data_IF_763436271426
#
_entry.id   IF_763436271426
#
_cell.length_a   1.000
_cell.length_b   1.000
_cell.length_c   1.000
_cell.angle_alpha   90.00
_cell.angle_beta   90.00
_cell.angle_gamma   90.00
#
_symmetry.space_group_name_H-M   'P 1'
#
loop_
_entity.id
_entity.type
_entity.pdbx_description
1 polymer ?
#
# COMPACT_ATOMS: atom_id res chain seq x y z
N UNK A 1 23.69 7.72 -38.22
CA UNK A 1 22.59 6.66 -37.63
C UNK A 1 22.94 5.87 -36.33
N UNK A 2 24.01 6.11 -35.88
CA UNK A 2 23.78 5.38 -34.28
C UNK A 2 23.12 6.48 -33.35
N UNK A 3 22.95 7.17 -33.85
CA UNK A 3 21.66 7.94 -32.65
C UNK A 3 20.34 8.02 -32.76
N UNK A 4 19.48 7.15 -33.82
CA UNK A 4 18.18 7.03 -33.79
C UNK A 4 17.79 5.93 -33.50
N UNK A 5 18.90 4.85 -33.43
CA UNK A 5 19.59 3.58 -33.24
C UNK A 5 18.81 3.85 -31.27
N UNK A 6 20.18 4.44 -30.62
CA UNK A 6 19.95 5.12 -29.47
C UNK A 6 18.04 5.01 -28.69
N UNK A 7 17.54 6.34 -29.51
CA UNK A 7 16.39 6.59 -29.28
C UNK A 7 15.15 5.30 -29.50
N UNK A 8 15.19 4.66 -30.45
CA UNK A 8 14.38 3.66 -30.40
C UNK A 8 14.71 2.51 -29.55
N UNK A 9 15.90 2.20 -29.36
CA UNK A 9 15.86 1.13 -27.50
C UNK A 9 15.04 2.05 -26.40
N UNK A 10 15.83 3.23 -26.03
CA UNK A 10 15.49 3.75 -24.64
C UNK A 10 13.71 4.17 -24.90
N UNK A 11 13.45 4.22 -26.00
CA UNK A 11 11.56 4.64 -26.12
C UNK A 11 11.19 3.07 -25.78
N UNK A 12 11.81 1.96 -26.13
CA UNK A 12 11.01 1.10 -25.74
C UNK A 12 10.95 0.39 -24.44
N UNK A 13 12.43 0.72 -23.05
CA UNK A 13 12.32 0.48 -22.10
C UNK A 13 11.57 0.76 -21.60
N UNK A 14 10.63 2.28 -21.46
CA UNK A 14 9.75 3.07 -20.62
C UNK A 14 8.44 2.43 -20.55
N UNK A 15 8.07 1.54 -21.54
CA UNK A 15 6.82 0.83 -21.51
C UNK A 15 6.34 -0.21 -21.48
N UNK A 16 7.26 -1.23 -20.76
CA UNK A 16 7.09 -2.71 -20.14
C UNK A 16 7.78 -2.98 -18.46
N UNK A 17 7.18 -2.11 -18.20
CA UNK A 17 6.23 -2.87 -16.45
C UNK A 17 5.05 -2.65 -16.56
N UNK A 18 4.72 -4.68 -17.32
CA UNK A 18 3.43 -4.23 -16.49
C UNK A 18 3.16 -4.16 -14.56
N UNK A 19 2.80 -3.30 -14.27
CA UNK A 19 2.46 -3.27 -12.70
C UNK A 19 1.51 -4.62 -12.87
N UNK A 20 2.00 -5.41 -12.35
CA UNK A 20 0.72 -6.77 -11.78
C UNK A 20 0.18 -6.09 -11.13
N UNK A 21 -0.71 -5.43 -10.99
CA UNK A 21 -1.83 -5.30 -9.46
C UNK A 21 -1.90 -6.58 -9.55
N UNK A 22 -1.89 -7.67 -8.59
CA UNK A 22 -2.33 -8.87 -8.00
C UNK A 22 -4.05 -8.29 -7.14
N UNK A 23 -4.94 -9.53 -7.57
CA UNK A 23 -6.47 -9.27 -6.71
C UNK A 23 -6.19 -8.94 -5.48
N UNK A 24 -6.80 -7.88 -4.67
CA UNK A 24 -6.80 -7.03 -3.11
C UNK A 24 -8.20 -7.73 -2.63
N UNK A 25 -8.31 -7.79 -1.36
CA UNK A 25 -9.23 -8.59 -0.80
C UNK A 25 -9.10 -7.40 0.00
N UNK A 26 -10.30 -6.77 0.22
CA UNK A 26 -11.16 -5.57 1.17
C UNK A 26 -12.28 -5.91 1.99
N UNK A 27 -11.80 -6.10 3.24
CA UNK A 27 -12.88 -6.34 4.43
C UNK A 27 -13.80 -5.79 4.53
N UNK A 28 -14.77 -5.20 4.19
CA UNK A 28 -16.04 -3.91 4.09
C UNK A 28 -16.29 -3.62 5.82
N UNK A 29 -15.71 -2.49 6.51
CA UNK A 29 -16.04 -2.26 7.65
C UNK A 29 -14.79 -2.47 8.34
N UNK A 30 -13.32 -2.68 8.28
CA UNK A 30 -12.23 -3.61 8.16
C UNK A 30 -12.44 -4.55 9.21
N UNK A 31 -11.77 -5.11 10.46
CA UNK A 31 -11.68 -5.92 11.19
C UNK A 31 -13.16 -5.83 12.16
N UNK A 32 -13.99 -4.69 12.01
CA UNK A 32 -15.48 -4.78 12.53
C UNK A 32 -16.48 -5.82 11.96
N UNK A 33 -17.09 -6.65 12.23
CA UNK A 33 -17.88 -7.38 12.02
C UNK A 33 -19.23 -6.21 11.39
N UNK A 34 -19.76 -6.55 9.84
CA UNK A 34 -20.67 -5.41 9.61
C UNK A 34 -21.91 -4.75 11.01
N UNK A 35 -21.57 -3.70 11.34
CA UNK A 35 -22.57 -2.89 12.35
C UNK A 35 -23.28 -2.19 12.26
N UNK A 36 -24.64 -1.59 12.64
CA UNK A 36 -25.49 -0.30 12.28
C UNK A 36 -24.69 0.61 13.09
N UNK A 37 -25.10 2.21 12.03
CA UNK A 37 -24.28 3.13 12.54
C UNK A 37 -22.79 3.08 12.47
N UNK A 38 -22.40 2.91 11.61
CA UNK A 38 -20.95 3.07 10.39
C UNK A 38 -20.50 3.60 9.32
N UNK A 39 -19.93 4.49 9.15
CA UNK A 39 -19.70 5.38 7.97
C UNK A 39 -18.96 4.54 7.08
N UNK A 40 -19.92 3.39 6.72
CA UNK A 40 -19.44 2.73 5.02
C UNK A 40 -18.45 3.82 4.15
N UNK A 41 -19.14 4.85 3.75
CA UNK A 41 -18.59 5.76 2.65
C UNK A 41 -17.23 6.47 3.02
N UNK A 42 -17.05 6.89 4.12
CA UNK A 42 -15.67 7.17 4.73
C UNK A 42 -14.73 5.99 4.90
N UNK A 43 -15.35 4.81 5.57
CA UNK A 43 -14.38 3.46 5.27
C UNK A 43 -14.04 3.11 3.67
N UNK A 44 -14.70 3.42 2.98
CA UNK A 44 -14.40 3.08 1.22
C UNK A 44 -13.56 4.44 0.82
N UNK A 45 -13.44 5.44 1.24
CA UNK A 45 -12.91 6.83 1.06
C UNK A 45 -11.45 6.67 0.88
N UNK A 46 -10.51 6.72 0.11
CA UNK A 46 -8.90 6.84 -0.63
C UNK A 46 -8.65 5.24 -0.57
N UNK A 47 -9.76 4.38 -0.52
CA UNK A 47 -9.41 2.99 -1.22
C UNK A 47 -9.60 2.57 -2.99
N UNK A 48 -8.15 2.10 -3.53
CA UNK A 48 -8.34 2.05 -4.75
C UNK A 48 -8.79 0.71 -5.27
N UNK A 49 -10.21 0.63 -5.45
CA UNK A 49 -10.97 -0.84 -6.47
C UNK A 49 -10.52 -1.31 -7.18
N UNK A 50 -10.12 -2.22 -7.84
CA UNK A 50 -9.85 -2.57 -8.86
C UNK A 50 -10.65 -3.94 -9.37
N UNK A 51 -11.00 -4.01 -10.87
CA UNK A 51 -11.53 -5.50 -11.74
C UNK A 51 -10.56 -6.32 -10.83
N UNK A 52 -11.09 -7.37 -10.61
CA UNK A 52 -10.22 -8.85 -9.84
C UNK A 52 -10.71 -8.61 -8.58
N UNK A 53 -10.49 -7.17 -8.00
CA UNK A 53 -11.01 -7.22 -6.33
C UNK A 53 -11.78 -7.86 -6.35
N UNK A 54 -11.51 -8.23 -4.37
CA UNK A 54 -12.68 -8.94 -4.02
C UNK A 54 -13.10 -7.88 -2.51
N UNK A 55 -14.95 -8.02 -2.54
CA UNK A 55 -15.06 -7.70 -0.89
C UNK A 55 -15.57 -8.39 -0.59
N UNK A 56 -15.40 -8.35 1.04
CA UNK A 56 -15.66 -9.47 1.80
C UNK A 56 -16.36 -8.88 2.91
N UNK A 57 -17.49 -9.13 3.07
CA UNK A 57 -18.90 -9.15 4.27
C UNK A 57 -18.78 -10.03 5.16
N UNK A 58 -18.50 -9.50 6.66
CA UNK A 58 -18.32 -10.25 7.52
C UNK A 58 -19.78 -10.43 8.39
N UNK A 59 -20.72 -10.26 9.08
CA UNK A 59 -21.74 -10.56 9.83
C UNK A 59 -22.14 -11.57 10.41
N UNK A 60 -23.30 -11.49 11.52
CA UNK A 60 -23.27 -12.56 12.38
C UNK A 60 -24.34 -13.37 11.67
N UNK A 61 -24.73 -14.30 11.07
CA UNK A 61 -25.55 -15.24 9.90
C UNK A 61 -27.04 -14.75 10.60
N UNK A 62 -28.34 -14.26 10.05
CA UNK A 62 -29.76 -14.01 9.95
C UNK A 62 -29.33 -12.59 10.62
N UNK A 63 -28.28 -11.73 11.10
CA UNK A 63 -28.46 -10.41 10.87
C UNK A 63 -28.35 -9.41 10.60
N UNK A 64 -27.69 -9.30 9.40
CA UNK A 64 -27.28 -8.65 8.04
C UNK A 64 -27.78 -9.64 6.82
N UNK A 65 -27.66 -8.99 5.68
CA UNK A 65 -27.70 -9.47 4.14
C UNK A 65 -27.08 -8.79 3.42
N UNK A 66 -25.95 -8.79 2.64
CA UNK A 66 -26.03 -7.81 1.42
C UNK A 66 -26.34 -8.16 -0.07
N UNK A 67 -27.22 -7.01 -0.45
CA UNK A 67 -28.15 -7.07 -1.52
C UNK A 67 -27.36 -6.42 -2.50
N UNK A 68 -26.93 -6.43 -3.85
CA UNK A 68 -26.82 -5.56 -5.19
C UNK A 68 -27.49 -4.68 -5.27
N UNK A 69 -27.10 -3.55 -5.52
CA UNK A 69 -28.34 -2.73 -5.98
C UNK A 69 -27.97 -1.56 -6.88
N UNK A 70 -28.81 -0.99 -7.96
CA UNK A 70 -28.33 0.14 -8.66
C UNK A 70 -27.97 1.71 -7.49
N UNK A 71 -27.88 2.79 -8.26
CA UNK A 71 -27.82 3.60 -7.64
C UNK A 71 -29.14 4.64 -7.23
N UNK A 72 -30.57 4.04 -7.78
CA UNK A 72 -32.12 4.84 -6.80
C UNK A 72 -32.15 3.67 -5.98
N UNK A 73 -31.96 2.15 -5.60
CA UNK A 73 -31.81 1.34 -5.19
C UNK A 73 -31.13 1.49 -3.58
N UNK A 74 -29.71 2.36 -4.00
CA UNK A 74 -29.28 2.45 -3.04
C UNK A 74 -29.33 4.11 -2.29
N UNK A 75 -29.72 5.11 -2.78
CA UNK A 75 -30.57 5.98 -2.21
C UNK A 75 -31.58 5.87 -1.40
N UNK A 76 -32.64 4.99 -2.20
CA UNK A 76 -34.17 4.99 -1.32
C UNK A 76 -33.91 3.60 -0.79
N UNK A 77 -33.09 2.70 -0.77
CA UNK A 77 -33.45 1.72 0.13
C UNK A 77 -34.19 0.90 -0.64
N UNK A 78 -34.30 0.70 -2.02
CA UNK A 78 -35.07 -0.59 -2.46
C UNK A 78 -34.31 -1.91 -2.68
N UNK A 79 -35.37 -3.17 -2.31
CA UNK A 79 -34.43 -4.36 -2.24
C UNK A 79 -34.75 -4.65 -3.44
N UNK A 80 -33.90 -5.45 -4.11
CA UNK A 80 -33.99 -6.49 -5.10
C UNK A 80 -35.11 -7.73 -4.49
N UNK A 81 -35.39 -8.46 -5.68
CA UNK A 81 -36.13 -9.60 -5.03
C UNK A 81 -35.28 -10.64 -4.31
N UNK A 82 -35.88 -11.51 -3.13
CA UNK A 82 -35.35 -11.79 -1.78
C UNK A 82 -34.38 -12.75 -2.92
N UNK A 83 -34.40 -13.82 -3.86
CA UNK A 83 -33.01 -14.46 -3.98
C UNK A 83 -31.83 -14.04 -4.33
N UNK A 84 -31.90 -12.49 -4.52
CA UNK A 84 -30.34 -12.07 -4.45
C UNK A 84 -29.57 -11.16 -3.42
N UNK A 85 -30.16 -11.91 -2.53
CA UNK A 85 -29.75 -11.06 -1.42
C UNK A 85 -28.94 -12.44 -0.40
N UNK A 86 -27.29 -11.80 -0.30
CA UNK A 86 -26.19 -12.84 -0.19
C UNK A 86 -26.69 -12.67 1.46
N UNK A 87 -26.41 -13.93 2.54
CA UNK A 87 -26.84 -14.14 3.78
C UNK A 87 -26.02 -15.19 4.21
N UNK A 88 -24.50 -15.31 3.90
CA UNK A 88 -23.88 -16.35 4.63
C UNK A 88 -22.90 -15.96 6.04
N UNK A 89 -23.03 -14.88 6.19
CA UNK A 89 -22.29 -14.10 7.23
C UNK A 89 -20.62 -13.76 6.96
N UNK A 90 -20.62 -14.44 5.92
CA UNK A 90 -18.67 -13.90 4.92
C UNK A 90 -19.11 -14.27 3.65
N UNK A 91 -20.09 -13.25 3.28
CA UNK A 91 -20.19 -13.40 1.79
C UNK A 91 -18.89 -12.18 0.73
N UNK A 92 -18.71 -12.87 -0.18
CA UNK A 92 -17.60 -12.55 -0.73
C UNK A 92 -17.76 -12.46 -2.54
N UNK A 93 -17.87 -11.24 -3.07
CA UNK A 93 -17.49 -10.13 -4.05
C UNK A 93 -16.61 -9.80 -4.62
N UNK A 94 -16.43 -10.61 -5.51
CA UNK A 94 -15.25 -10.34 -6.61
C UNK A 94 -16.16 -9.12 -7.72
N UNK A 95 -15.17 -8.07 -8.14
CA UNK A 95 -15.46 -6.47 -8.43
C UNK A 95 -14.83 -7.19 -10.00
N UNK A 96 -15.51 -7.53 -10.38
CA UNK A 96 -15.81 -8.27 -12.66
C UNK A 96 -15.99 -7.07 -12.91
N UNK A 97 -16.82 -6.08 -13.08
CA UNK A 97 -16.64 -4.84 -13.93
C UNK A 97 -16.36 -3.72 -13.12
N UNK A 98 -15.56 -2.30 -13.92
CA UNK A 98 -15.26 -1.16 -13.68
C UNK A 98 -16.53 -0.58 -13.48
N UNK A 99 -16.52 1.03 -12.84
CA UNK A 99 -17.81 1.45 -12.66
C UNK A 99 -18.46 1.43 -10.74
N UNK A 100 -19.16 2.46 -10.65
CA UNK A 100 -20.16 2.50 -9.65
C UNK A 100 -20.65 1.01 -9.40
N UNK A 101 -20.01 0.27 -7.80
CA UNK A 101 -20.92 -0.76 -7.44
C UNK A 101 -21.81 0.07 -6.31
N UNK A 102 -22.98 -0.52 -5.54
CA UNK A 102 -23.69 -0.13 -4.58
C UNK A 102 -24.21 -1.38 -3.82
N UNK A 103 -24.33 -1.60 -2.47
CA UNK A 103 -24.51 -2.63 -1.65
C UNK A 103 -25.23 -2.18 -0.29
N UNK A 104 -26.86 -2.62 -0.24
CA UNK A 104 -27.30 -2.32 0.94
C UNK A 104 -27.80 -3.58 1.69
N UNK A 105 -27.95 -3.32 3.19
CA UNK A 105 -28.54 -4.46 4.14
C UNK A 105 -29.79 -4.19 3.60
N UNK A 106 -30.20 -5.71 3.56
CA UNK A 106 -32.06 -5.45 3.37
C UNK A 106 -33.00 -6.19 4.83
N UNK A 107 -32.27 -6.05 5.83
CA UNK A 107 -32.68 -6.64 7.02
C UNK A 107 -33.20 -5.28 7.92
N UNK A 108 -34.82 -5.65 8.29
CA UNK A 108 -35.44 -4.36 8.90
C UNK A 108 -35.36 -3.23 7.74
N UNK A 109 -34.62 -2.55 8.77
CA UNK A 109 -34.55 -0.48 8.55
C UNK A 109 -33.10 -0.23 8.67
N UNK A 110 -32.38 -1.26 8.71
CA UNK A 110 -30.57 -1.22 8.69
C UNK A 110 -30.29 0.06 7.81
N UNK A 111 -30.87 -0.38 6.17
CA UNK A 111 -30.34 0.65 5.36
C UNK A 111 -31.22 2.24 5.83
N UNK A 112 -31.97 2.69 5.96
CA UNK A 112 -32.85 3.65 5.66
C UNK A 112 -32.54 4.09 6.80
N UNK A 113 -32.62 3.63 8.22
CA UNK A 113 -32.12 4.28 9.46
C UNK A 113 -30.77 4.37 10.04
N UNK A 114 -30.10 3.31 9.90
CA UNK A 114 -29.17 2.75 10.41
C UNK A 114 -27.95 2.91 9.50
N UNK A 115 -28.35 3.71 7.76
CA UNK A 115 -27.18 4.33 6.96
C UNK A 115 -26.08 2.52 6.72
N UNK A 116 -27.23 1.51 6.67
CA UNK A 116 -26.03 -0.04 6.57
C UNK A 116 -25.95 0.07 4.94
N UNK A 117 -25.13 1.23 4.46
CA UNK A 117 -25.14 0.91 2.97
C UNK A 117 -23.80 1.45 2.47
N UNK A 118 -23.19 0.93 1.32
CA UNK A 118 -21.86 0.88 0.72
C UNK A 118 -21.68 1.49 -0.96
N UNK A 119 -21.06 2.39 -1.37
CA UNK A 119 -20.62 2.17 -2.75
C UNK A 119 -19.43 2.27 -2.61
N UNK A 120 -18.81 1.97 -4.10
CA UNK A 120 -17.38 1.89 -4.27
C UNK A 120 -17.49 2.08 -5.62
N UNK A 121 -16.48 2.83 -6.40
CA UNK A 121 -16.13 2.93 -7.66
C UNK A 121 -14.73 2.42 -7.82
N UNK A 122 -15.18 1.27 -8.82
CA UNK A 122 -14.20 0.38 -9.21
C UNK A 122 -13.20 0.55 -10.85
N UNK A 123 -11.99 0.79 -10.55
CA UNK A 123 -11.23 0.96 -12.32
C UNK A 123 -11.36 0.32 -12.79
N UNK A 124 -11.21 0.13 -14.12
CA UNK A 124 -10.24 -1.01 -14.94
C UNK A 124 -9.06 -1.34 -14.37
N UNK A 125 -9.26 -3.00 -14.70
CA UNK A 125 -7.76 -3.45 -14.85
C UNK A 125 -6.69 -2.73 -15.61
N UNK A 126 -5.59 -3.02 -14.96
CA UNK A 126 -4.86 -2.00 -16.11
C UNK A 126 -4.22 -3.46 -16.74
N UNK A 127 -4.46 -3.55 -17.90
CA UNK A 127 -4.29 -4.51 -19.04
C UNK A 127 -2.89 -4.09 -20.13
N UNK A 128 -1.84 -4.98 -19.16
CA UNK A 128 -0.79 -5.07 -19.60
C UNK A 128 -0.88 -6.08 -20.66
N UNK A 129 -0.23 -6.37 -22.03
CA UNK A 129 -0.60 -7.10 -23.02
C UNK A 129 -0.13 -8.43 -22.84
N UNK A 130 -1.05 -9.40 -22.70
CA UNK A 130 -0.90 -10.67 -22.56
C UNK A 130 0.46 -11.56 -23.29
N UNK A 131 1.35 -12.20 -22.79
CA UNK A 131 2.17 -12.55 -23.52
C UNK A 131 1.90 -13.62 -24.64
N UNK A 132 2.26 -13.36 -26.06
CA UNK A 132 2.06 -14.28 -27.22
C UNK A 132 2.85 -15.54 -26.82
N UNK A 133 2.35 -16.73 -27.34
CA UNK A 133 2.53 -17.90 -27.57
C UNK A 133 3.65 -17.90 -28.11
N UNK A 134 4.66 -18.66 -27.51
CA UNK A 134 5.87 -19.28 -28.19
C UNK A 134 5.37 -20.13 -29.14
N UNK A 135 5.78 -20.12 -30.83
CA UNK A 135 6.07 -20.77 -31.79
C UNK A 135 6.92 -22.55 -31.22
N UNK A 136 6.67 -23.47 -31.63
CA UNK A 136 7.46 -24.74 -31.14
C UNK A 136 8.32 -24.69 -32.57
N UNK A 137 9.35 -25.08 -32.04
CA UNK A 137 10.84 -25.44 -32.94
C UNK A 137 11.14 -26.10 -33.92
N UNK A 138 11.35 -25.75 -34.97
CA UNK A 138 11.85 -26.31 -36.24
C UNK A 138 13.23 -26.65 -36.09
N UNK A 139 13.67 -27.99 -36.48
CA UNK A 139 14.99 -29.08 -36.49
C UNK A 139 15.59 -27.96 -37.64
N UNK A 140 16.85 -27.75 -37.65
CA UNK A 140 17.79 -27.49 -38.67
C UNK A 140 19.02 -27.80 -38.83
N UNK A 141 19.24 -29.12 -39.36
CA UNK A 141 20.40 -29.76 -40.23
C UNK A 141 20.97 -28.76 -40.42
N UNK A 142 23.00 -29.12 -40.74
CA UNK A 142 24.53 -28.94 -41.02
C UNK A 142 24.48 -28.56 -41.99
N UNK A 143 25.55 -27.34 -42.48
CA UNK A 143 26.03 -27.51 -43.55
C UNK A 143 27.74 -27.61 -43.37
N UNK A 144 28.57 -27.85 -44.41
CA UNK A 144 30.19 -28.07 -43.89
C UNK A 144 30.92 -26.75 -43.71
N UNK A 145 32.09 -27.11 -42.98
CA UNK A 145 33.18 -25.91 -42.68
C UNK A 145 34.31 -25.83 -43.85
N UNK A 146 34.38 -24.57 -44.19
CA UNK A 146 35.45 -24.80 -45.10
C UNK A 146 36.46 -23.29 -45.02
N UNK A 147 37.35 -23.06 -44.54
CA UNK A 147 38.70 -22.79 -45.38
C UNK A 147 39.94 -22.72 -44.59
N UNK A 148 40.85 -22.29 -45.02
CA UNK A 148 42.64 -22.35 -45.14
C UNK A 148 42.73 -21.20 -44.26
N UNK A 149 43.96 -21.02 -43.31
CA UNK A 149 45.01 -19.98 -43.21
C UNK A 149 44.57 -18.79 -42.23
N UNK A 150 45.23 -19.05 -41.33
CA UNK A 150 47.13 -18.75 -40.60
C UNK A 150 47.35 -17.52 -41.63
N UNK A 151 47.03 -16.59 -40.76
CA UNK A 151 48.22 -15.28 -41.33
C UNK A 151 47.25 -14.04 -40.39
N UNK A 152 47.49 -13.58 -39.54
CA UNK A 152 47.01 -12.39 -38.94
C UNK A 152 47.06 -12.27 -37.24
N UNK A 153 48.21 -13.00 -36.53
CA UNK A 153 48.04 -13.12 -34.95
C UNK A 153 48.86 -11.60 -34.43
N UNK A 154 49.32 -10.55 -35.45
CA UNK A 154 49.93 -10.22 -34.53
C UNK A 154 49.16 -8.53 -34.42
N UNK A 155 48.34 -8.01 -35.03
CA UNK A 155 47.07 -7.07 -34.85
C UNK A 155 46.10 -7.28 -33.41
N UNK A 156 46.17 -8.58 -33.11
CA UNK A 156 44.86 -8.82 -32.11
C UNK A 156 45.50 -8.64 -30.39
N UNK A 157 46.86 -8.36 -30.57
CA UNK A 157 47.17 -7.86 -29.58
C UNK A 157 47.12 -6.65 -28.77
N UNK A 158 46.76 -5.47 -29.78
CA UNK A 158 46.92 -4.24 -29.49
C UNK A 158 45.21 -3.82 -29.06
N UNK A 159 44.32 -4.28 -29.60
CA UNK A 159 43.03 -4.28 -29.75
C UNK A 159 42.72 -5.15 -28.14
N UNK A 160 43.22 -5.52 -27.48
CA UNK A 160 42.65 -6.18 -26.45
C UNK A 160 42.90 -5.80 -24.88
N UNK A 161 44.10 -4.75 -24.93
CA UNK A 161 43.79 -3.77 -23.64
C UNK A 161 43.30 -2.78 -23.51
N UNK A 162 43.19 -2.16 -24.83
CA UNK A 162 42.37 -0.78 -24.70
C UNK A 162 40.51 -1.47 -24.88
N UNK A 163 39.89 -2.61 -24.88
CA UNK A 163 38.41 -3.05 -24.67
C UNK A 163 38.66 -3.56 -22.92
N UNK A 164 39.52 -3.82 -22.24
CA UNK A 164 39.56 -4.13 -21.14
C UNK A 164 39.43 -2.73 -19.65
N UNK A 165 39.44 -1.77 -20.44
CA UNK A 165 39.44 -0.69 -19.48
C UNK A 165 38.55 0.49 -19.65
N UNK A 166 37.46 0.06 -20.85
CA UNK A 166 36.27 0.69 -21.35
C UNK A 166 35.10 -0.53 -20.47
N UNK A 167 35.68 -1.45 -20.22
CA UNK A 167 34.34 -3.07 -20.08
C UNK A 167 34.05 -2.37 -18.22
N UNK A 168 35.43 -1.94 -17.68
CA UNK A 168 35.44 -2.06 -16.31
C UNK A 168 34.45 -0.69 -15.94
N UNK A 169 34.64 0.43 -16.89
CA UNK A 169 34.68 1.74 -16.62
C UNK A 169 33.00 1.82 -16.58
N UNK A 170 32.24 1.35 -18.15
CA UNK A 170 30.97 0.85 -17.65
C UNK A 170 30.01 -0.15 -17.14
N UNK A 171 31.16 -1.00 -16.48
CA UNK A 171 30.31 -1.75 -15.42
C UNK A 171 30.01 -0.86 -14.21
N UNK A 172 31.35 -0.02 -13.99
CA UNK A 172 31.10 0.79 -12.66
C UNK A 172 29.69 1.68 -12.84
N UNK A 173 29.58 2.74 -13.91
CA UNK A 173 28.39 3.43 -13.94
C UNK A 173 26.90 2.74 -14.18
N UNK A 174 26.89 1.72 -15.10
CA UNK A 174 26.14 1.13 -14.79
C UNK A 174 25.50 0.41 -13.17
N UNK A 175 26.65 0.28 -12.36
CA UNK A 175 26.30 -0.38 -11.47
C UNK A 175 25.73 0.78 -10.43
N UNK A 176 26.25 2.18 -10.77
CA UNK A 176 26.47 3.32 -9.76
C UNK A 176 24.52 3.86 -10.20
N UNK A 177 24.23 3.77 -11.55
CA UNK A 177 23.42 4.36 -12.46
C UNK A 177 22.06 3.28 -11.52
N UNK A 178 22.33 2.08 -11.46
CA UNK A 178 21.04 0.75 -11.15
C UNK A 178 21.15 1.23 -9.49
N UNK A 179 21.41 1.63 -8.40
CA UNK A 179 21.69 2.16 -6.99
C UNK A 179 20.69 3.35 -6.88
N UNK A 180 20.57 3.47 -7.80
CA UNK A 180 19.46 5.28 -7.43
C UNK A 180 17.73 5.20 -7.83
N UNK A 181 17.18 3.96 -8.14
CA UNK A 181 15.87 3.80 -8.59
C UNK A 181 15.50 2.62 -7.69
N UNK A 182 15.47 2.21 -6.53
CA UNK A 182 15.05 1.01 -5.73
C UNK A 182 13.49 1.89 -5.45
N UNK A 183 12.44 1.79 -5.92
CA UNK A 183 11.09 2.53 -5.51
C UNK A 183 10.98 1.60 -3.93
N UNK A 184 11.37 2.17 -2.80
CA UNK A 184 10.92 1.31 -1.57
C UNK A 184 9.71 1.39 -1.80
N UNK A 185 9.24 0.04 -2.01
CA UNK A 185 7.85 -0.64 -1.73
C UNK A 185 7.45 -0.39 -0.37
N UNK A 186 6.56 0.61 0.03
CA UNK A 186 6.52 0.48 1.34
C UNK A 186 5.48 -0.17 2.04
N UNK A 187 6.07 -1.65 2.62
CA UNK A 187 5.17 -2.68 2.95
C UNK A 187 4.64 -2.38 4.43
N UNK A 188 2.76 -2.42 4.27
CA UNK A 188 2.80 -1.92 5.99
C UNK A 188 3.10 -2.76 7.30
N UNK A 189 3.89 -2.19 7.98
CA UNK A 189 4.67 -2.24 9.59
C UNK A 189 3.80 -3.12 10.18
N UNK A 190 4.33 -4.13 10.72
CA UNK A 190 3.83 -4.37 12.21
C UNK A 190 4.63 -3.76 12.79
N UNK A 191 4.00 -3.06 14.48
CA UNK A 191 4.54 -3.01 15.48
C UNK A 191 4.22 -3.71 16.50
N UNK A 192 4.50 -4.76 17.06
CA UNK A 192 4.87 -5.27 18.47
C UNK A 192 5.11 -4.37 19.80
N UNK A 193 3.36 -4.42 19.92
CA UNK A 193 3.59 -3.24 21.17
C UNK A 193 3.97 -3.52 22.55
N UNK A 194 5.07 -2.86 22.70
CA UNK A 194 6.29 -3.05 24.22
C UNK A 194 7.59 -4.16 24.34
N UNK A 195 7.76 -4.26 22.33
CA UNK A 195 8.75 -4.96 22.05
C UNK A 195 8.60 -6.45 22.54
N UNK A 196 9.50 -7.20 23.28
CA UNK A 196 9.96 -8.33 23.93
C UNK A 196 8.89 -8.31 24.87
N UNK A 197 8.47 -7.04 25.47
CA UNK A 197 7.89 -7.26 26.87
C UNK A 197 6.08 -7.48 26.80
N UNK A 198 5.82 -7.09 25.58
CA UNK A 198 4.37 -7.37 25.23
C UNK A 198 3.72 -6.21 25.56
N UNK A 199 2.24 -6.64 25.74
CA UNK A 199 1.47 -5.63 26.64
C UNK A 199 0.89 -5.65 28.02
N UNK A 200 2.08 -5.45 28.84
CA UNK A 200 2.49 -5.67 30.15
C UNK A 200 1.95 -4.52 31.11
N UNK A 201 1.97 -3.96 32.13
CA UNK A 201 1.64 -3.43 33.50
C UNK A 201 3.23 -2.57 33.83
N UNK A 202 3.18 -1.11 34.04
CA UNK A 202 4.59 -0.52 34.60
C UNK A 202 5.55 -0.59 33.41
N UNK A 203 5.40 -0.49 32.38
CA UNK A 203 5.78 -0.63 30.83
C UNK A 203 5.51 1.12 30.13
N UNK A 204 6.80 1.83 30.02
CA UNK A 204 6.76 2.80 29.33
C UNK A 204 6.23 2.87 27.90
N UNK A 205 5.07 2.82 27.83
CA UNK A 205 4.37 2.88 26.42
C UNK A 205 5.18 4.14 25.50
N UNK A 206 5.50 5.22 25.95
CA UNK A 206 5.33 6.53 25.47
C UNK A 206 6.38 6.72 24.74
N UNK A 207 7.56 6.07 26.34
CA UNK A 207 9.04 6.23 25.22
C UNK A 207 9.22 4.95 24.06
N UNK A 208 8.48 3.54 24.24
CA UNK A 208 8.09 2.67 23.30
C UNK A 208 7.83 3.63 21.85
N UNK A 209 6.64 4.33 21.99
CA UNK A 209 6.54 4.70 20.82
C UNK A 209 7.54 6.36 19.95
N UNK A 210 8.37 6.22 21.09
CA UNK A 210 9.24 7.66 20.64
C UNK A 210 10.07 7.14 19.55
N UNK A 211 10.00 8.08 18.50
CA UNK A 211 10.44 7.47 17.47
C UNK A 211 10.43 6.73 16.06
N UNK A 212 9.15 6.07 16.51
CA UNK A 212 8.65 5.31 15.51
C UNK A 212 7.57 6.36 14.41
N UNK A 213 7.59 5.78 13.10
CA UNK A 213 7.18 6.02 12.36
C UNK A 213 5.81 5.30 12.48
N UNK A 214 4.64 5.82 12.54
CA UNK A 214 3.25 5.23 11.93
C UNK A 214 2.50 5.28 10.99
N UNK A 215 2.30 4.78 9.80
CA UNK A 215 1.60 5.24 9.23
C UNK A 215 0.12 4.78 9.14
N UNK A 216 -0.48 5.12 7.78
CA UNK A 216 -1.72 4.35 7.35
C UNK A 216 -1.60 3.29 6.58
N UNK A 217 -1.95 2.22 7.42
CA UNK A 217 -1.87 0.65 6.84
C UNK A 217 -0.84 -0.16 7.53
N UNK A 218 0.25 0.39 8.45
CA UNK A 218 0.43 -0.54 9.40
C UNK A 218 0.13 -0.96 10.44
N UNK A 219 0.30 -1.90 11.44
CA UNK A 219 -0.34 -2.69 12.13
C UNK A 219 0.28 -2.96 13.58
N UNK A 220 -0.35 -2.31 14.67
CA UNK A 220 0.18 -2.97 16.36
C UNK A 220 -0.30 -4.12 16.71
N UNK A 221 0.56 -4.84 16.69
CA UNK A 221 -0.15 -6.03 17.75
C UNK A 221 0.49 -6.19 19.35
N UNK A 222 -0.53 -6.51 20.46
CA UNK A 222 -0.60 -6.45 21.33
C UNK A 222 -0.15 -7.38 21.94
N UNK A 223 0.74 -8.75 22.16
CA UNK A 223 0.84 -9.41 23.03
C UNK A 223 0.85 -9.70 24.17
N UNK A 224 -0.15 -10.72 24.87
CA UNK A 224 0.02 -11.06 26.58
C UNK A 224 -0.80 -11.71 26.86
N UNK A 225 -1.25 -12.41 28.12
CA UNK A 225 -1.42 -13.85 28.39
C UNK A 225 -2.98 -13.69 28.72
N UNK A 226 -3.37 -14.81 28.00
CA UNK A 226 -5.29 -14.25 27.90
C UNK A 226 -5.70 -14.30 29.39
N UNK A 227 -6.83 -13.71 29.12
CA UNK A 227 -7.49 -13.23 30.68
C UNK A 227 -6.65 -12.32 31.58
N UNK A 228 -5.28 -11.76 31.09
CA UNK A 228 -4.33 -11.06 32.31
C UNK A 228 -4.89 -9.39 31.93
N UNK A 229 -4.56 -9.43 30.41
CA UNK A 229 -5.43 -7.98 30.18
C UNK A 229 -6.09 -7.69 28.70
N UNK A 230 -6.57 -6.60 28.42
CA UNK A 230 -7.54 -6.14 27.51
C UNK A 230 -6.79 -5.37 26.84
N UNK A 231 -7.68 -5.06 25.52
CA UNK A 231 -7.33 -3.95 24.84
C UNK A 231 -8.22 -2.86 24.56
N UNK A 232 -8.21 -2.00 24.84
CA UNK A 232 -9.84 -1.09 24.43
C UNK A 232 -9.26 0.06 23.80
N UNK A 233 -10.01 0.68 22.49
CA UNK A 233 -9.78 1.79 21.85
C UNK A 233 -10.27 2.67 22.42
N UNK A 234 -9.57 4.24 22.85
CA UNK A 234 -10.44 5.20 23.09
C UNK A 234 -10.52 6.47 22.72
N UNK A 235 -11.02 7.41 22.99
CA UNK A 235 -10.30 9.06 22.97
C UNK A 235 -9.70 9.41 23.92
N UNK A 236 -9.06 10.88 23.11
CA UNK A 236 -8.15 11.13 24.57
C UNK A 236 -8.62 11.80 26.22
N UNK A 237 -9.77 11.98 26.13
CA UNK A 237 -10.09 11.97 27.15
C UNK A 237 -10.66 10.99 28.26
N UNK A 238 -10.90 9.72 27.36
CA UNK A 238 -10.77 7.94 28.03
C UNK A 238 -9.33 7.71 28.34
N UNK A 239 -8.41 7.68 27.59
CA UNK A 239 -6.91 7.79 27.67
C UNK A 239 -6.49 8.70 28.90
N UNK A 240 -6.69 10.08 29.20
CA UNK A 240 -6.31 10.47 30.21
C UNK A 240 -7.01 10.27 31.27
N UNK A 241 -7.98 10.53 31.35
CA UNK A 241 -9.02 9.71 32.75
C UNK A 241 -9.17 7.80 32.78
N UNK A 242 -8.66 6.98 32.04
CA UNK A 242 -8.94 5.36 31.94
C UNK A 242 -10.11 5.36 32.04
N UNK A 243 -10.95 6.28 31.25
CA UNK A 243 -12.49 5.43 31.43
C UNK A 243 -12.77 4.36 30.19
N UNK A 244 -13.22 3.54 30.62
CA UNK A 244 -13.52 2.17 29.79
C UNK A 244 -14.90 2.31 28.94
N UNK A 245 -14.67 1.96 27.29
CA UNK A 245 -16.20 1.58 26.91
C UNK A 245 -16.51 0.04 27.15
N UNK A 246 -17.36 -0.09 26.66
CA UNK A 246 -18.27 -1.29 27.19
C UNK A 246 -17.72 -2.70 26.82
N UNK A 247 -18.03 -3.77 28.07
CA UNK A 247 -16.59 -4.31 27.74
C UNK A 247 -16.87 -5.41 26.17
N UNK A 248 -18.04 -5.27 25.83
CA UNK A 248 -18.07 -5.54 24.48
C UNK A 248 -16.96 -5.66 23.52
N UNK A 249 -16.46 -3.92 23.59
CA UNK A 249 -15.19 -3.37 22.63
C UNK A 249 -14.23 -3.66 22.88
N UNK A 250 -14.02 -5.13 24.36
CA UNK A 250 -12.17 -4.82 24.33
C UNK A 250 -11.87 -6.34 23.46
N UNK A 251 -10.86 -6.04 22.98
CA UNK A 251 -9.91 -7.05 22.45
C UNK A 251 -9.26 -8.08 23.82
N UNK A 252 -9.62 -9.02 23.52
CA UNK A 252 -9.10 -10.24 24.66
C UNK A 252 -8.44 -11.23 24.33
N UNK A 253 -7.92 -11.63 22.68
CA UNK A 253 -7.24 -12.81 22.43
C UNK A 253 -5.62 -13.13 22.81
N UNK A 254 -5.13 -11.97 23.39
CA UNK A 254 -4.51 -12.50 23.99
C UNK A 254 -2.59 -11.90 22.98
N UNK A 255 -2.92 -11.74 21.58
CA UNK A 255 -2.65 -11.56 20.35
C UNK A 255 -3.72 -10.91 19.60
N UNK A 256 -3.61 -9.50 20.26
CA UNK A 256 -4.87 -8.61 19.29
C UNK A 256 -4.13 -7.61 18.29
N UNK A 257 -4.69 -7.73 17.01
CA UNK A 257 -3.82 -6.89 15.95
C UNK A 257 -4.94 -6.06 15.21
N UNK A 258 -4.07 -4.51 15.22
CA UNK A 258 -5.34 -3.44 15.11
C UNK A 258 -5.03 -2.59 13.77
N UNK A 259 -5.18 -2.62 12.60
CA UNK A 259 -4.80 -1.69 11.16
C UNK A 259 -4.94 -0.17 11.87
N UNK A 260 -4.26 0.61 11.82
CA UNK A 260 -3.67 1.52 11.33
C UNK A 260 -4.41 2.48 10.62
N UNK A 261 -5.94 2.46 10.54
CA UNK A 261 -6.32 2.58 9.15
C UNK A 261 -6.68 4.39 8.60
N UNK A 262 -6.55 4.99 9.55
CA UNK A 262 -6.89 6.34 9.38
C UNK A 262 -5.49 7.08 9.80
N UNK A 263 -5.14 8.21 9.56
CA UNK A 263 -4.36 9.07 10.23
C UNK A 263 -4.54 9.73 11.55
N UNK A 264 -3.99 10.49 12.25
CA UNK A 264 -4.59 11.78 13.62
C UNK A 264 -4.21 10.23 14.55
N UNK A 265 -4.25 10.96 16.40
CA UNK A 265 -3.70 10.08 17.35
C UNK A 265 -4.81 9.07 17.63
N UNK A 266 -4.33 8.14 18.21
CA UNK A 266 -5.05 6.47 18.56
C UNK A 266 -4.91 6.52 20.04
N UNK A 267 -5.82 6.26 20.32
CA UNK A 267 -5.38 5.79 21.83
C UNK A 267 -6.18 4.45 22.59
N UNK A 268 -5.21 3.76 22.81
CA UNK A 268 -5.40 2.39 23.42
C UNK A 268 -5.28 2.25 25.47
N UNK A 269 -5.64 1.59 26.02
CA UNK A 269 -5.86 1.36 27.07
C UNK A 269 -6.00 -0.27 27.74
N UNK A 270 -5.66 -0.60 28.81
CA UNK A 270 -6.43 -1.99 29.23
C UNK A 270 -7.06 -1.40 30.63
N UNK A 271 -8.47 -2.53 30.26
CA UNK A 271 -9.47 -2.48 31.04
C UNK A 271 -9.50 -3.33 32.34
N UNK A 272 -8.37 -4.12 32.51
CA UNK A 272 -8.77 -4.92 33.72
C UNK A 272 -8.00 -4.01 35.19
N UNK A 273 -9.32 -4.57 35.63
CA UNK A 273 -8.56 -3.73 37.43
C UNK A 273 -8.52 -2.43 37.38
N UNK A 274 -7.15 -1.52 37.59
CA UNK A 274 -6.94 -0.80 37.73
C UNK A 274 -5.33 -0.32 36.88
N UNK A 275 -5.33 -1.30 35.82
CA UNK A 275 -4.10 -1.57 35.32
C UNK A 275 -3.55 -0.24 34.73
N UNK A 276 -5.01 0.54 33.55
CA UNK A 276 -4.53 1.77 33.27
C UNK A 276 -4.46 3.00 33.67
N UNK A 277 -4.94 3.50 35.34
CA UNK A 277 -4.51 4.52 36.36
C UNK A 277 -3.44 4.20 36.92
N UNK A 278 -3.17 3.31 37.74
CA UNK A 278 -1.96 2.96 38.46
C UNK A 278 -1.01 2.43 38.08
N UNK A 279 -0.84 1.63 36.70
CA UNK A 279 0.22 0.51 36.28
C UNK A 279 0.86 1.22 35.24
N UNK A 280 -0.06 2.19 34.56
CA UNK A 280 -0.13 3.06 33.39
C UNK A 280 -0.15 1.92 31.98
N UNK A 281 -0.54 1.53 32.07
CA UNK A 281 -1.21 0.14 30.72
C UNK A 281 -1.76 1.36 30.23
N UNK A 282 -1.12 1.89 29.30
CA UNK A 282 -1.93 2.92 28.11
C UNK A 282 -0.78 3.41 26.96
N UNK A 283 -1.17 3.44 25.51
CA UNK A 283 -0.71 3.15 24.60
C UNK A 283 -1.46 4.78 23.82
N UNK A 284 -0.49 5.87 23.39
CA UNK A 284 -1.11 6.51 22.52
C UNK A 284 -0.04 6.85 21.15
N UNK A 285 -0.66 7.09 20.09
CA UNK A 285 0.53 7.19 18.68
C UNK A 285 0.08 8.56 17.81
N UNK A 286 0.93 8.62 17.05
CA UNK A 286 0.18 9.56 16.00
C UNK A 286 0.14 8.84 14.62
N UNK A 287 -0.74 8.71 14.05
CA UNK A 287 -0.68 8.13 12.52
C UNK A 287 -0.61 8.98 11.50
N UNK A 288 0.25 9.03 11.07
CA UNK A 288 0.62 9.77 9.38
C UNK A 288 -0.15 9.40 8.44
N UNK A 289 -0.49 10.17 7.32
CA UNK A 289 -0.84 9.58 6.05
C UNK A 289 0.21 8.94 5.68
N UNK A 290 -0.27 7.72 4.77
CA UNK A 290 -0.10 6.98 3.79
C UNK A 290 1.28 7.82 3.00
N UNK A 291 2.29 7.60 3.03
CA UNK A 291 3.02 8.30 1.93
C UNK A 291 3.01 7.85 0.38
N UNK A 292 1.77 9.19 -0.36
CA UNK A 292 1.60 9.14 -1.47
C UNK A 292 3.24 9.64 -2.24
N UNK A 293 4.08 7.88 -3.00
CA UNK A 293 4.75 8.85 -4.14
C UNK A 293 3.88 9.40 -5.12
N UNK A 294 3.32 10.04 -5.27
CA UNK A 294 2.61 11.06 -6.54
C UNK A 294 2.18 11.94 -6.35
N UNK A 295 3.29 13.37 -6.53
CA UNK A 295 3.23 14.64 -6.41
C UNK A 295 2.08 14.88 -7.43
N UNK A 296 0.97 15.62 -7.49
CA UNK A 296 0.19 15.74 -8.59
C UNK A 296 0.99 17.29 -9.41
N UNK A 297 0.96 16.58 -10.40
CA UNK A 297 1.41 17.54 -11.75
C UNK A 297 0.79 18.81 -11.59
N UNK A 298 1.00 20.30 -11.30
CA UNK A 298 0.37 21.39 -10.93
C UNK A 298 -0.23 21.50 -12.71
N UNK A 299 -1.46 21.47 -12.76
CA UNK A 299 -2.05 22.53 -13.72
C UNK A 299 -1.59 24.34 -13.47
N UNK A 300 -1.35 24.46 -15.05
CA UNK A 300 -0.62 25.88 -15.06
C UNK A 300 -2.13 26.68 -14.59
N UNK A 301 -1.72 27.78 -13.70
CA UNK A 301 -2.57 28.85 -13.62
C UNK A 301 -2.18 30.00 -13.88
N UNK A 302 -3.38 31.35 -13.94
CA UNK A 302 -2.26 32.62 -15.11
C UNK A 302 -1.49 33.44 -13.91
N UNK A 303 -0.68 34.29 -14.70
CA UNK A 303 0.71 35.07 -14.47
C UNK A 303 -0.19 36.03 -13.66
N UNK A 304 0.24 36.39 -12.64
CA UNK A 304 0.33 37.78 -11.71
C UNK A 304 1.32 38.54 -10.78
N UNK A 305 2.35 39.20 -10.87
CA UNK A 305 3.72 39.43 -11.17
C UNK A 305 3.68 39.93 -9.61
N UNK A 306 4.81 39.87 -9.14
CA UNK A 306 6.10 40.67 -7.92
C UNK A 306 5.30 40.23 -6.45
N UNK A 307 6.39 40.12 -5.52
CA UNK A 307 7.92 40.01 -5.37
C UNK A 307 7.73 39.18 -3.67
N UNK A 308 8.84 37.74 -4.08
CA UNK A 308 10.01 37.60 -2.63
C UNK A 308 9.30 37.53 -0.91
N UNK A 309 9.60 36.28 -0.80
CA UNK A 309 10.16 35.85 0.53
C UNK A 309 10.81 34.78 0.37
N UNK A 310 12.47 34.56 0.67
CA UNK A 310 13.12 33.83 0.25
C UNK A 310 13.15 32.74 1.56
N UNK A 311 13.30 31.68 0.77
CA UNK A 311 14.23 30.14 1.47
C UNK A 311 14.82 29.39 0.94
N UNK A 312 15.76 29.52 0.32
CA UNK A 312 17.07 29.08 -0.08
C UNK A 312 17.30 27.79 0.78
N UNK A 313 16.63 26.70 0.38
CA UNK A 313 17.46 25.19 1.01
C UNK A 313 17.67 24.40 -0.01
N UNK A 314 19.29 24.38 -0.39
CA UNK A 314 19.97 23.29 -0.76
C UNK A 314 19.92 22.06 -1.80
N UNK A 315 19.27 23.21 -3.38
CA UNK A 315 19.48 22.02 -4.39
C UNK A 315 20.69 22.22 -5.30
N UNK A 316 21.62 23.23 -4.55
CA UNK A 316 22.68 23.84 -5.55
C UNK A 316 24.15 22.61 -4.49
N UNK A 317 23.83 22.00 -3.72
CA UNK A 317 25.34 20.97 -3.35
C UNK A 317 25.04 19.76 -3.58
N UNK A 318 23.83 19.28 -4.35
CA UNK A 318 23.74 18.38 -4.81
C UNK A 318 24.30 18.38 -6.60
N UNK A 319 23.45 19.48 -7.16
CA UNK A 319 23.84 19.83 -8.79
C UNK A 319 25.42 20.01 -8.61
N UNK A 320 25.98 20.91 -7.55
CA UNK A 320 27.28 20.85 -7.44
C UNK A 320 28.66 19.35 -7.79
N UNK A 321 28.13 19.01 -6.51
CA UNK A 321 28.59 17.04 -6.28
C UNK A 321 28.59 16.38 -7.41
N UNK A 322 27.35 16.26 -8.26
CA UNK A 322 27.19 15.77 -9.34
C UNK A 322 27.86 16.26 -10.47
N UNK A 323 27.99 17.09 -10.87
CA UNK A 323 29.07 17.82 -11.82
C UNK A 323 30.00 17.61 -11.56
N UNK A 324 31.15 17.84 -10.46
CA UNK A 324 32.61 17.24 -9.89
C UNK A 324 32.70 16.08 -9.87
N UNK A 325 31.86 15.15 -9.68
CA UNK A 325 32.15 13.45 -9.79
C UNK A 325 32.04 12.98 -11.31
N UNK A 326 31.24 13.58 -12.06
CA UNK A 326 31.01 13.75 -13.92
C UNK A 326 32.17 14.19 -14.25
N UNK A 327 32.82 14.98 -13.93
CA UNK A 327 33.87 15.53 -14.66
C UNK A 327 35.53 15.00 -14.17
N UNK A 328 35.17 14.59 -13.43
CA UNK A 328 36.48 14.06 -12.44
C UNK A 328 36.59 12.46 -13.04
N UNK A 329 35.54 11.79 -13.35
CA UNK A 329 35.19 10.91 -14.11
C UNK A 329 35.22 10.74 -15.41
N UNK A 330 35.44 11.42 -16.12
CA UNK A 330 35.62 11.84 -17.37
C UNK A 330 36.99 12.31 -17.88
N UNK A 331 38.17 12.57 -16.95
CA UNK A 331 39.29 13.45 -16.85
C UNK A 331 40.33 12.32 -16.36
N UNK A 332 39.73 11.03 -15.97
CA UNK A 332 40.76 10.13 -15.43
C UNK A 332 40.52 9.16 -16.39
#
# INVERSE_FOLDING_TARGET
MALLRYYVVFAFISTIFPVITLAKDFVVGDEKVLTINFDYQAWAQGKDFRVGDKLVFNYPVGAHTVLKVNGTGFQNCIKPPANEALTSGNDEIILATPGRKWYICGVGKHCEIAGQKLFITVQPQSSSPSPAMAPSTMHMQSMPYSSKAIKDTVNYQLFFVSNSMALHRSYLVVLALISTTIPVMTLAKEFVVGDGNGWTTNFDYQAWAQGKDFRVGDKLVFSYPIGAHTVLKVNGTGFQNCIKPPATEALTSGSDKIVLATPGRKWYICGVGTHCETTGQKLFITVQPQSSSVSPAMAPSPVQSNMAVKDTVNYQLFFGVMVTVVTLALAF
#
